data_IF_790449039251
#
_entry.id   IF_790449039251
#
_cell.length_a   1.000
_cell.length_b   1.000
_cell.length_c   1.000
_cell.angle_alpha   90.00
_cell.angle_beta   90.00
_cell.angle_gamma   90.00
#
_symmetry.space_group_name_H-M   'P 1'
#
loop_
_entity.id
_entity.type
_entity.pdbx_description
1 polymer ?
#
# COMPACT_ATOMS: atom_id res chain seq x y z
N UNK A 1 -18.25 -24.27 19.92
CA UNK A 1 -17.51 -23.50 19.01
C UNK A 1 -17.17 -22.67 19.51
N UNK A 2 -15.30 -22.90 20.20
CA UNK A 2 -14.88 -22.37 20.76
C UNK A 2 -14.39 -20.93 19.93
N UNK A 3 -14.78 -20.01 20.17
CA UNK A 3 -14.00 -18.85 20.13
C UNK A 3 -12.76 -18.42 21.03
N UNK A 4 -11.82 -18.88 20.24
CA UNK A 4 -10.39 -18.41 20.43
C UNK A 4 -10.34 -17.09 20.71
N UNK A 5 -10.29 -16.33 21.96
CA UNK A 5 -10.06 -14.53 22.05
C UNK A 5 -8.81 -14.33 21.31
N UNK A 6 -8.70 -13.74 20.41
CA UNK A 6 -7.19 -13.34 20.12
C UNK A 6 -6.85 -12.33 21.62
N UNK A 7 -6.27 -13.14 22.18
CA UNK A 7 -5.45 -12.34 23.39
C UNK A 7 -4.67 -11.02 22.57
N UNK A 8 -5.23 -10.02 22.86
CA UNK A 8 -4.67 -8.53 22.60
C UNK A 8 -3.27 -8.64 23.24
N UNK A 9 -2.45 -9.40 22.35
CA UNK A 9 -0.94 -8.95 23.24
C UNK A 9 -1.05 -7.57 23.23
N UNK A 10 -1.30 -7.10 24.70
CA UNK A 10 -0.61 -5.25 24.95
C UNK A 10 0.42 -4.97 24.00
N UNK A 11 -0.20 -4.16 22.29
CA UNK A 11 0.93 -3.42 21.73
C UNK A 11 1.56 -2.47 22.43
N UNK A 12 3.32 -2.94 22.88
CA UNK A 12 4.24 -1.92 23.79
C UNK A 12 3.98 -0.20 23.17
N UNK A 13 3.76 1.08 23.44
CA UNK A 13 3.73 1.76 23.08
C UNK A 13 5.24 2.31 23.15
N UNK A 14 6.16 1.63 23.38
CA UNK A 14 7.79 1.54 23.53
C UNK A 14 7.61 1.34 22.19
N UNK A 15 7.22 0.69 20.97
CA UNK A 15 7.40 0.16 20.33
C UNK A 15 7.01 1.31 18.73
N UNK A 16 7.78 1.56 17.96
CA UNK A 16 7.52 2.82 16.88
C UNK A 16 6.40 2.21 15.90
N UNK A 17 6.34 1.02 15.65
CA UNK A 17 4.96 0.01 15.29
C UNK A 17 3.65 0.04 15.87
N UNK A 18 3.96 -0.46 17.08
CA UNK A 18 3.09 -0.37 18.21
C UNK A 18 2.31 0.87 18.20
N UNK A 19 3.33 2.08 18.65
CA UNK A 19 2.75 3.66 18.29
C UNK A 19 1.86 3.49 17.31
N UNK A 20 2.52 3.13 16.32
CA UNK A 20 1.51 3.40 15.17
C UNK A 20 0.36 2.62 14.88
N UNK A 21 -0.04 1.83 15.21
CA UNK A 21 -0.72 0.50 15.28
C UNK A 21 -1.77 1.41 16.52
N UNK A 22 -1.26 2.03 17.51
CA UNK A 22 -2.19 2.73 18.69
C UNK A 22 -2.72 3.13 18.11
N UNK A 23 -2.35 4.28 17.03
CA UNK A 23 -3.38 5.38 16.28
C UNK A 23 -4.32 4.85 15.64
N UNK A 24 -4.68 3.67 15.71
CA UNK A 24 -6.00 3.20 15.64
C UNK A 24 -6.76 3.27 14.10
N UNK A 25 -6.40 3.89 12.96
CA UNK A 25 -7.14 4.64 12.00
C UNK A 25 -8.32 3.70 11.40
N UNK A 26 -9.39 3.78 11.53
CA UNK A 26 -10.12 3.18 10.90
C UNK A 26 -10.75 2.13 10.78
N UNK A 27 -9.51 0.87 11.13
CA UNK A 27 -9.94 -0.68 11.08
C UNK A 27 -11.08 -1.03 11.78
N UNK A 28 -11.59 -0.45 13.03
CA UNK A 28 -12.74 -1.23 13.67
C UNK A 28 -14.27 -1.17 12.70
N UNK A 29 -14.29 0.26 11.89
CA UNK A 29 -14.96 0.89 10.95
C UNK A 29 -15.48 0.25 9.62
N UNK A 30 -14.42 -0.09 9.40
CA UNK A 30 -14.00 -0.69 7.79
C UNK A 30 -14.73 -1.94 7.76
N UNK A 31 -15.66 -1.77 7.03
CA UNK A 31 -16.53 -3.36 6.10
C UNK A 31 -15.48 -4.23 5.34
N UNK A 32 -14.38 -3.94 5.26
CA UNK A 32 -13.34 -4.73 3.79
C UNK A 32 -12.43 -5.72 5.21
N UNK A 33 -13.11 -7.08 4.70
CA UNK A 33 -12.37 -7.93 5.34
C UNK A 33 -10.45 -8.08 4.94
N UNK A 34 -10.50 -7.38 3.88
CA UNK A 34 -8.77 -7.38 3.60
C UNK A 34 -8.24 -5.96 4.47
N UNK A 35 -8.88 -5.12 5.00
CA UNK A 35 -8.31 -3.96 5.92
C UNK A 35 -7.96 -5.14 7.25
N UNK A 36 -9.02 -5.90 7.76
CA UNK A 36 -9.07 -6.10 9.07
C UNK A 36 -7.99 -7.27 8.97
N UNK A 37 -7.93 -8.01 7.79
CA UNK A 37 -6.67 -9.27 7.64
C UNK A 37 -5.31 -8.00 7.73
N UNK A 38 -4.73 -6.88 7.21
CA UNK A 38 -3.51 -5.83 7.05
C UNK A 38 -3.22 -5.81 8.20
N UNK A 39 -4.60 -5.66 9.19
CA UNK A 39 -4.01 -4.62 10.28
C UNK A 39 -3.75 -6.10 11.17
N UNK A 40 -3.97 -7.58 11.49
CA UNK A 40 -3.82 -8.76 11.50
C UNK A 40 -2.34 -8.97 11.15
N UNK A 41 -1.75 -8.92 10.21
CA UNK A 41 -0.45 -8.77 9.76
C UNK A 41 0.62 -7.92 10.31
N UNK A 42 0.16 -6.90 10.44
CA UNK A 42 0.95 -5.99 10.83
C UNK A 42 0.90 -6.02 12.44
N UNK A 43 0.06 -6.14 13.13
CA UNK A 43 -0.11 -6.40 14.54
C UNK A 43 1.08 -7.79 14.76
N UNK A 44 1.18 -8.96 13.86
CA UNK A 44 1.88 -10.34 14.28
C UNK A 44 3.36 -9.58 13.90
N UNK A 45 3.87 -8.55 12.74
CA UNK A 45 4.37 -7.85 12.59
C UNK A 45 5.29 -7.23 13.98
N UNK A 46 4.94 -6.17 14.42
CA UNK A 46 4.99 -5.52 15.76
C UNK A 46 5.15 -6.66 17.14
N UNK A 47 4.54 -7.56 17.08
CA UNK A 47 4.52 -8.87 17.79
C UNK A 47 6.28 -9.48 18.20
N UNK A 48 6.59 -10.18 16.48
CA UNK A 48 7.92 -10.21 16.34
C UNK A 48 8.97 -9.48 16.28
N UNK A 49 8.40 -7.56 16.25
CA UNK A 49 9.85 -6.59 15.85
C UNK A 49 10.02 -6.60 17.69
N UNK A 50 8.93 -6.76 18.72
CA UNK A 50 8.96 -6.90 19.94
C UNK A 50 9.53 -8.03 20.49
N UNK A 51 9.76 -8.83 19.70
CA UNK A 51 10.25 -10.56 20.17
C UNK A 51 12.13 -10.30 20.09
N UNK A 52 12.07 -9.68 18.62
CA UNK A 52 13.83 -9.56 17.87
C UNK A 52 14.26 -8.35 19.56
N UNK A 53 13.59 -7.42 19.60
CA UNK A 53 14.31 -6.43 20.55
C UNK A 53 14.26 -6.74 21.82
N UNK A 54 13.52 -7.85 22.56
CA UNK A 54 13.77 -8.71 23.69
C UNK A 54 14.86 -9.48 23.84
N UNK A 55 15.18 -10.00 22.29
CA UNK A 55 15.82 -10.93 22.33
C UNK A 55 17.46 -10.75 23.06
N UNK A 56 17.80 -9.21 21.83
CA UNK A 56 18.66 -8.68 21.61
C UNK A 56 19.02 -8.31 22.55
N UNK A 57 18.29 -7.61 23.16
CA UNK A 57 18.77 -7.07 25.25
C UNK A 57 19.25 -8.34 26.25
N UNK A 58 18.47 -9.49 25.46
CA UNK A 58 18.93 -10.52 26.93
C UNK A 58 20.04 -11.21 26.29
N UNK A 59 20.61 -11.19 25.02
CA UNK A 59 21.36 -11.63 24.51
C UNK A 59 22.94 -10.85 24.92
N UNK A 60 22.52 -9.78 24.70
CA UNK A 60 23.40 -8.27 25.12
C UNK A 60 24.07 -8.48 26.73
N UNK A 61 22.97 -8.46 27.29
CA UNK A 61 22.69 -8.65 28.70
C UNK A 61 23.38 -9.75 29.36
N UNK A 62 23.04 -10.92 28.73
CA UNK A 62 23.85 -12.33 29.68
C UNK A 62 25.44 -12.11 29.08
N UNK A 63 25.99 -11.46 27.99
CA UNK A 63 27.36 -11.31 27.84
C UNK A 63 28.00 -12.74 27.32
N UNK A 64 27.33 -13.71 27.39
CA UNK A 64 27.83 -14.91 27.00
C UNK A 64 28.26 -15.12 25.61
N UNK A 65 28.36 -14.75 24.71
CA UNK A 65 28.49 -15.20 23.33
C UNK A 65 29.72 -14.19 22.95
N UNK A 66 30.10 -14.68 21.79
CA UNK A 66 31.54 -13.87 21.58
C UNK A 66 30.21 -12.64 20.11
N UNK A 67 31.01 -11.25 20.07
CA UNK A 67 30.19 -10.94 18.58
C UNK A 67 29.78 -11.50 17.87
N UNK A 68 30.90 -12.30 16.91
CA UNK A 68 30.46 -13.05 16.34
C UNK A 68 29.12 -14.47 16.15
N UNK A 69 29.21 -14.87 17.42
CA UNK A 69 28.57 -15.82 17.76
C UNK A 69 26.57 -14.74 18.20
N UNK A 70 27.21 -13.71 18.77
CA UNK A 70 25.38 -12.74 18.62
C UNK A 70 25.26 -12.73 17.77
N UNK A 71 25.43 -12.70 16.55
CA UNK A 71 25.28 -12.18 15.16
C UNK A 71 24.85 -13.05 14.48
N UNK A 72 25.18 -14.12 14.63
CA UNK A 72 24.99 -15.84 14.14
C UNK A 72 23.37 -15.91 14.54
N UNK A 73 23.48 -16.19 15.95
CA UNK A 73 22.32 -16.40 16.87
C UNK A 73 20.66 -15.53 16.68
N UNK A 74 21.18 -13.75 16.34
CA UNK A 74 20.23 -13.27 16.24
C UNK A 74 19.83 -13.16 14.75
N UNK A 75 20.87 -13.21 13.31
CA UNK A 75 20.21 -13.98 12.15
C UNK A 75 19.67 -14.83 12.08
N UNK A 76 19.29 -15.98 12.79
CA UNK A 76 18.68 -17.20 12.88
C UNK A 76 17.34 -17.00 13.98
N UNK A 77 17.46 -15.99 14.89
CA UNK A 77 16.34 -15.76 15.35
C UNK A 77 15.38 -14.76 14.38
N UNK A 78 16.12 -13.59 13.37
CA UNK A 78 15.42 -12.93 12.18
C UNK A 78 14.74 -13.93 11.92
N UNK A 79 15.29 -14.82 10.81
CA UNK A 79 15.03 -15.58 9.80
C UNK A 79 14.06 -16.49 10.42
N UNK A 80 13.67 -16.99 11.60
CA UNK A 80 12.68 -17.84 12.58
C UNK A 80 11.38 -17.23 13.01
N UNK A 81 11.38 -15.91 13.44
CA UNK A 81 10.63 -15.19 14.14
C UNK A 81 9.75 -13.85 13.24
N UNK A 82 11.06 -13.46 13.13
CA UNK A 82 10.81 -11.58 12.39
C UNK A 82 10.18 -11.55 10.58
N UNK A 83 11.26 -12.77 10.48
CA UNK A 83 10.75 -12.81 8.02
C UNK A 83 9.86 -13.07 8.04
N UNK A 84 9.27 -14.22 8.65
CA UNK A 84 7.81 -14.66 8.54
C UNK A 84 6.62 -13.66 8.67
N UNK A 85 7.17 -12.81 9.51
CA UNK A 85 5.56 -12.24 9.54
C UNK A 85 5.67 -10.93 8.68
N UNK A 86 7.00 -10.37 8.73
CA UNK A 86 7.26 -9.00 7.59
C UNK A 86 7.03 -10.05 6.15
N UNK A 87 7.27 -10.95 5.90
CA UNK A 87 7.00 -11.56 4.49
C UNK A 87 5.92 -11.56 4.28
N UNK A 88 4.83 -11.88 5.34
CA UNK A 88 2.93 -12.26 4.96
C UNK A 88 2.89 -10.64 5.58
N UNK A 89 2.95 -9.60 6.09
CA UNK A 89 2.39 -8.17 5.76
C UNK A 89 3.12 -7.32 4.14
N UNK A 90 4.34 -7.75 3.87
CA UNK A 90 4.49 -7.38 2.61
C UNK A 90 3.70 -8.28 1.56
N UNK A 91 3.53 -9.59 1.42
CA UNK A 91 2.86 -10.05 0.61
C UNK A 91 0.87 -10.19 0.43
N UNK A 92 0.85 -10.43 1.40
CA UNK A 92 -0.60 -10.21 1.38
C UNK A 92 -1.44 -8.67 2.18
N UNK A 93 -0.64 -8.62 2.76
CA UNK A 93 -1.09 -6.77 3.10
C UNK A 93 -0.47 -5.78 2.09
N UNK A 94 0.41 -5.50 1.57
CA UNK A 94 1.19 -3.89 0.62
C UNK A 94 0.55 -5.35 -0.58
N UNK A 95 1.08 -6.19 -1.30
CA UNK A 95 0.59 -6.27 -2.58
C UNK A 95 -0.51 -6.80 -2.70
N UNK A 96 -1.56 -7.83 -1.64
CA UNK A 96 -2.23 -8.07 -1.77
C UNK A 96 -3.61 -6.75 -1.88
N UNK A 97 -3.43 -5.90 -1.30
CA UNK A 97 -4.37 -4.83 -1.40
C UNK A 97 -4.22 -3.66 -2.96
N UNK A 98 -3.26 -3.83 -3.09
CA UNK A 98 -2.42 -3.25 -4.56
C UNK A 98 -3.14 -3.94 -5.32
N UNK A 99 -3.45 -5.54 -5.75
CA UNK A 99 -3.86 -5.90 -5.95
C UNK A 99 -5.48 -6.54 -6.18
N UNK A 100 -5.89 -5.92 -5.45
CA UNK A 100 -7.52 -5.86 -4.49
C UNK A 100 -7.76 -4.32 -5.17
N UNK A 101 -7.40 -3.71 -5.40
CA UNK A 101 -7.32 -1.93 -5.86
C UNK A 101 -7.47 -1.91 -7.52
N UNK A 102 -6.09 -2.76 -8.51
CA UNK A 102 -6.71 -3.58 -9.40
C UNK A 102 -8.00 -4.26 -9.93
N UNK A 103 -8.47 -4.91 -9.12
CA UNK A 103 -9.38 -6.06 -9.85
C UNK A 103 -10.80 -5.09 -9.37
N UNK A 104 -10.96 -4.25 -8.32
CA UNK A 104 -11.85 -3.34 -8.66
C UNK A 104 -11.71 -2.10 -9.98
N UNK A 105 -10.70 -2.10 -9.73
CA UNK A 105 -10.58 -0.78 -11.16
C UNK A 105 -11.05 -1.44 -12.33
N UNK A 106 -10.85 -2.99 -12.98
CA UNK A 106 -10.85 -3.83 -13.66
C UNK A 106 -12.54 -4.23 -13.81
N UNK A 107 -13.06 -3.78 -12.64
CA UNK A 107 -14.62 -4.16 -12.68
C UNK A 107 -15.44 -2.96 -12.83
N UNK A 108 -14.57 -1.95 -12.74
CA UNK A 108 -15.74 -0.63 -13.26
C UNK A 108 -15.60 0.04 -14.67
N UNK A 109 -15.39 -0.83 -15.49
CA UNK A 109 -15.56 -0.88 -17.46
C UNK A 109 -16.55 0.10 -17.68
N UNK A 110 -16.60 1.24 -17.89
CA UNK A 110 -17.82 2.74 -18.44
C UNK A 110 -18.22 1.43 -19.49
N UNK A 111 -19.25 1.32 -19.64
CA UNK A 111 -19.61 1.46 -21.41
C UNK A 111 -20.28 2.27 -21.34
N UNK A 112 -19.98 3.22 -22.90
CA UNK A 112 -20.52 4.62 -23.51
C UNK A 112 -21.93 3.99 -24.08
N UNK A 113 -22.82 3.97 -23.87
CA UNK A 113 -24.19 3.76 -24.38
C UNK A 113 -23.25 4.90 -25.93
N UNK A 114 -23.62 3.89 -26.96
CA UNK A 114 -23.78 4.44 -28.05
C UNK A 114 -25.02 5.50 -28.77
N UNK A 115 -25.89 4.68 -28.25
CA UNK A 115 -27.41 5.76 -29.05
C UNK A 115 -27.71 6.70 -27.78
N UNK A 116 -27.04 6.97 -26.96
CA UNK A 116 -27.11 8.55 -26.62
C UNK A 116 -26.77 9.93 -27.55
N UNK A 117 -27.24 10.27 -28.26
CA UNK A 117 -26.79 11.82 -29.29
C UNK A 117 -26.73 12.85 -28.30
N UNK A 118 -27.34 12.95 -27.31
CA UNK A 118 -26.90 13.77 -26.74
C UNK A 118 -25.87 14.07 -25.52
N UNK A 119 -25.27 12.94 -24.93
CA UNK A 119 -24.27 12.97 -24.56
C UNK A 119 -22.87 12.84 -25.52
N UNK A 120 -23.11 12.71 -26.57
CA UNK A 120 -21.81 12.21 -27.41
C UNK A 120 -21.65 13.60 -27.81
N UNK A 121 -22.88 14.89 -27.98
CA UNK A 121 -22.48 15.76 -27.98
C UNK A 121 -21.78 16.60 -27.57
N UNK A 122 -22.19 16.42 -26.41
CA UNK A 122 -21.41 16.85 -25.50
C UNK A 122 -20.13 16.69 -24.79
N UNK A 123 -19.82 15.72 -24.55
CA UNK A 123 -18.33 15.50 -25.01
C UNK A 123 -17.87 15.59 -26.19
N UNK A 124 -17.62 16.07 -27.28
CA UNK A 124 -17.53 16.35 -28.41
C UNK A 124 -17.14 18.00 -27.62
N UNK A 125 -18.03 18.64 -26.87
CA UNK A 125 -17.86 19.92 -26.64
C UNK A 125 -17.47 20.38 -25.95
N UNK A 126 -16.85 19.37 -24.87
CA UNK A 126 -15.84 19.35 -23.61
C UNK A 126 -14.74 19.18 -24.16
N UNK A 127 -14.77 17.76 -25.12
CA UNK A 127 -13.31 17.91 -25.65
C UNK A 127 -12.85 19.09 -25.93
N UNK A 128 -13.70 19.85 -27.52
CA UNK A 128 -13.08 21.07 -27.80
C UNK A 128 -12.86 22.45 -27.07
N UNK A 129 -13.46 22.45 -25.55
CA UNK A 129 -13.56 23.38 -24.57
C UNK A 129 -12.40 23.04 -24.13
N UNK A 130 -12.06 21.57 -23.84
CA UNK A 130 -10.53 21.71 -23.03
C UNK A 130 -9.07 21.78 -24.27
N UNK A 131 -9.36 21.43 -25.29
CA UNK A 131 -8.42 22.39 -26.34
C UNK A 131 -8.10 23.67 -26.55
N UNK A 132 -9.38 24.56 -26.42
CA UNK A 132 -9.16 25.67 -26.14
C UNK A 132 -8.56 26.37 -25.12
N UNK A 133 -8.51 25.80 -24.25
CA UNK A 133 -8.07 26.28 -22.70
C UNK A 133 -6.60 26.61 -22.91
N UNK A 134 -5.80 27.64 -22.71
CA UNK A 134 -4.38 27.43 -22.37
C UNK A 134 -3.71 26.19 -20.82
N UNK A 135 -2.86 25.73 -21.41
CA UNK A 135 -2.01 25.13 -20.70
C UNK A 135 -1.73 25.06 -19.04
N UNK A 136 -1.84 26.87 -18.31
CA UNK A 136 -2.05 27.02 -17.12
C UNK A 136 -3.70 26.54 -16.99
N UNK A 137 -5.11 26.63 -17.58
CA UNK A 137 -6.01 25.87 -17.16
C UNK A 137 -6.17 24.62 -17.24
N UNK A 138 -5.94 24.02 -18.11
CA UNK A 138 -5.56 22.29 -18.20
C UNK A 138 -4.86 22.15 -16.64
N UNK A 139 -3.60 22.28 -16.66
CA UNK A 139 -3.19 21.99 -15.29
C UNK A 139 -3.64 22.07 -14.00
N UNK A 140 -4.21 23.49 -13.90
CA UNK A 140 -5.65 23.51 -13.02
C UNK A 140 -7.15 22.62 -13.01
N UNK A 141 -7.03 22.52 -13.95
CA UNK A 141 -8.67 21.40 -14.26
C UNK A 141 -8.25 20.22 -13.94
N UNK A 142 -6.67 19.58 -14.43
CA UNK A 142 -6.51 18.40 -13.73
C UNK A 142 -5.75 17.85 -12.87
N UNK A 143 -6.19 19.03 -11.30
CA UNK A 143 -6.24 18.76 -9.88
C UNK A 143 -7.48 17.71 -9.71
N UNK A 144 -8.63 18.42 -10.18
CA UNK A 144 -9.74 18.05 -9.62
C UNK A 144 -10.94 17.86 -10.97
N UNK A 145 -10.41 16.63 -12.09
CA UNK A 145 -11.30 16.83 -13.26
C UNK A 145 -12.58 16.86 -12.73
N UNK A 146 -13.61 17.36 -13.78
CA UNK A 146 -15.04 17.22 -13.40
C UNK A 146 -15.25 15.21 -14.03
N UNK A 147 -16.20 14.78 -13.74
CA UNK A 147 -15.98 13.25 -14.47
C UNK A 147 -16.55 13.31 -16.03
N UNK A 148 -17.32 14.13 -15.83
CA UNK A 148 -17.58 14.25 -18.11
C UNK A 148 -16.78 14.48 -18.80
N UNK A 149 -16.05 15.46 -18.50
CA UNK A 149 -14.64 15.82 -18.98
C UNK A 149 -14.00 14.81 -19.06
N UNK A 150 -13.35 14.18 -17.65
CA UNK A 150 -12.43 13.22 -17.59
C UNK A 150 -12.76 11.80 -18.70
N UNK A 151 -14.08 11.82 -18.53
CA UNK A 151 -14.68 10.36 -19.83
C UNK A 151 -14.05 11.07 -21.11
N UNK A 152 -14.75 11.97 -21.35
CA UNK A 152 -14.32 13.09 -22.76
C UNK A 152 -13.37 12.94 -23.07
N UNK A 153 -12.38 13.09 -22.53
CA UNK A 153 -10.68 12.93 -23.11
C UNK A 153 -10.46 11.64 -22.89
N UNK A 154 -10.66 10.71 -22.24
CA UNK A 154 -10.21 9.58 -22.32
C UNK A 154 -11.07 8.67 -23.44
N UNK A 155 -12.06 8.91 -24.12
CA UNK A 155 -12.27 8.73 -25.23
C UNK A 155 -11.48 8.86 -26.46
N UNK A 156 -10.47 9.74 -26.27
CA UNK A 156 -9.17 10.07 -27.75
C UNK A 156 -8.09 9.17 -27.35
N UNK A 157 -7.89 8.52 -28.75
CA UNK A 157 -6.38 7.83 -28.62
C UNK A 157 -5.35 8.69 -27.66
N UNK A 158 -4.92 8.06 -26.93
CA UNK A 158 -3.53 8.85 -26.11
C UNK A 158 -3.07 9.64 -26.75
N UNK A 159 -2.50 9.37 -28.12
CA UNK A 159 -2.05 10.27 -29.08
C UNK A 159 -2.63 11.69 -29.45
N UNK A 160 -3.47 11.98 -28.75
CA UNK A 160 -4.47 13.10 -29.13
C UNK A 160 -4.48 14.34 -27.73
N UNK A 161 -4.74 13.54 -27.04
CA UNK A 161 -4.92 14.23 -25.44
C UNK A 161 -3.39 14.66 -24.49
N UNK A 162 -2.26 13.59 -25.33
CA UNK A 162 -1.13 14.07 -25.26
C UNK A 162 -0.67 14.61 -23.49
N UNK A 163 -1.15 13.88 -22.50
CA UNK A 163 -0.96 13.33 -21.34
C UNK A 163 0.03 12.24 -20.93
N UNK A 164 0.94 13.20 -19.76
CA UNK A 164 1.65 12.29 -19.11
C UNK A 164 0.66 10.86 -18.11
N UNK A 165 1.29 9.88 -18.19
CA UNK A 165 0.63 8.83 -17.73
C UNK A 165 -0.15 9.18 -15.99
N UNK A 166 0.62 10.13 -15.39
CA UNK A 166 0.17 10.76 -13.90
C UNK A 166 -1.25 11.17 -13.97
N UNK A 167 -1.60 12.43 -15.29
CA UNK A 167 -2.76 12.71 -15.90
C UNK A 167 -3.78 12.50 -16.14
N UNK A 168 -3.22 11.30 -16.84
CA UNK A 168 -4.21 10.25 -17.49
C UNK A 168 -4.87 9.37 -16.06
N UNK A 169 -4.18 8.73 -15.44
CA UNK A 169 -4.42 8.55 -14.32
C UNK A 169 -5.14 8.92 -13.48
N UNK A 170 -5.35 10.21 -13.08
CA UNK A 170 -6.46 11.30 -12.69
C UNK A 170 -7.58 10.96 -13.36
N UNK A 171 -7.73 11.28 -14.68
CA UNK A 171 -8.69 11.27 -15.33
C UNK A 171 -9.52 9.90 -15.28
N UNK A 172 -8.61 9.06 -15.35
CA UNK A 172 -9.08 7.42 -15.12
C UNK A 172 -9.78 7.55 -13.52
N UNK A 173 -9.34 7.84 -12.94
CA UNK A 173 -9.94 8.02 -11.13
C UNK A 173 -11.26 8.61 -10.98
N UNK A 174 -11.14 9.92 -11.65
CA UNK A 174 -12.54 10.83 -11.33
C UNK A 174 -13.13 10.15 -12.43
N UNK A 175 -12.96 9.76 -13.76
CA UNK A 175 -14.24 9.24 -14.59
C UNK A 175 -14.73 7.82 -13.68
N UNK A 176 -14.18 7.05 -13.56
CA UNK A 176 -14.56 5.71 -12.18
C UNK A 176 -15.17 5.85 -11.31
N UNK A 177 -14.36 7.32 -10.19
CA UNK A 177 -15.21 8.08 -9.30
C UNK A 177 -17.11 7.94 -9.50
N UNK A 178 -17.18 8.87 -10.57
CA UNK A 178 -18.61 9.09 -10.74
C UNK A 178 -19.16 8.23 -11.08
N UNK A 179 -19.21 7.11 -11.75
CA UNK A 179 -19.54 6.00 -12.70
C UNK A 179 -19.73 5.20 -11.61
N UNK A 180 -18.71 4.73 -10.52
CA UNK A 180 -18.73 3.66 -9.62
C UNK A 180 -18.19 4.41 -8.52
N UNK A 181 -19.24 4.93 -7.76
CA UNK A 181 -18.90 5.64 -6.15
C UNK A 181 -19.26 4.82 -5.64
N UNK A 182 -19.12 3.98 -4.90
CA UNK A 182 -19.12 2.89 -4.10
C UNK A 182 -17.93 2.37 -4.50
N UNK A 183 -17.55 1.60 -4.87
CA UNK A 183 -16.09 0.92 -5.61
C UNK A 183 -14.96 2.38 -5.23
N UNK A 184 -15.03 3.85 -5.60
CA UNK A 184 -14.14 4.58 -5.55
C UNK A 184 -14.05 4.79 -3.79
N UNK A 185 -15.19 4.73 -3.27
CA UNK A 185 -15.14 4.90 -1.59
C UNK A 185 -14.24 3.61 -1.20
N UNK A 186 -14.16 2.08 -1.70
CA UNK A 186 -13.49 1.67 -1.00
C UNK A 186 -12.26 1.40 -1.88
N UNK A 187 -11.72 2.04 -2.72
CA UNK A 187 -10.60 1.85 -3.50
C UNK A 187 -9.93 3.05 -2.53
N UNK A 188 -10.65 4.18 -2.06
CA UNK A 188 -10.12 5.11 -1.47
C UNK A 188 -9.50 4.54 0.22
N UNK A 189 -10.13 3.97 0.74
CA UNK A 189 -10.00 3.23 2.12
C UNK A 189 -8.99 2.18 1.97
N UNK A 190 -8.72 1.38 0.77
CA UNK A 190 -8.07 0.72 0.11
C UNK A 190 -6.56 1.07 0.02
N UNK A 191 -6.17 2.48 -0.76
CA UNK A 191 -4.88 3.18 -0.60
C UNK A 191 -4.60 3.70 0.58
N UNK A 192 -5.63 4.38 1.30
CA UNK A 192 -4.70 4.52 2.74
C UNK A 192 -4.56 3.56 3.35
N UNK A 193 -5.22 2.39 3.81
CA UNK A 193 -4.47 1.40 4.13
C UNK A 193 -3.21 0.62 3.94
N UNK A 194 -3.15 0.89 2.12
CA UNK A 194 -2.15 0.23 1.69
C UNK A 194 -0.79 1.15 2.31
N UNK A 195 -0.93 2.39 1.98
CA UNK A 195 -0.12 3.54 2.89
C UNK A 195 0.65 3.41 3.85
N UNK A 196 -0.44 2.74 5.06
CA UNK A 196 -0.19 2.59 6.17
C UNK A 196 0.70 1.25 6.45
N UNK A 197 0.24 0.17 5.77
CA UNK A 197 1.08 -1.02 5.59
C UNK A 197 2.74 -0.48 5.48
N UNK A 198 2.90 -0.33 3.91
CA UNK A 198 4.02 0.09 3.72
C UNK A 198 4.58 0.87 4.51
N UNK A 199 4.32 1.94 5.31
CA UNK A 199 4.63 2.80 6.49
C UNK A 199 5.61 1.86 7.49
N UNK A 200 4.39 1.04 7.77
CA UNK A 200 4.48 -0.14 8.97
C UNK A 200 6.03 -1.25 8.93
N UNK A 201 5.88 -1.50 7.38
CA UNK A 201 7.10 -2.26 6.89
C UNK A 201 7.89 -1.92 6.83
N UNK A 202 8.34 -0.32 6.72
CA UNK A 202 9.56 0.47 6.56
C UNK A 202 9.93 0.67 7.91
N UNK A 203 8.82 1.06 9.33
CA UNK A 203 9.56 1.18 10.53
C UNK A 203 9.59 -0.32 11.11
N UNK A 204 9.05 -1.06 10.53
CA UNK A 204 9.41 -2.23 11.07
C UNK A 204 11.15 -3.06 10.84
N UNK A 205 11.37 -2.73 9.50
CA UNK A 205 12.73 -2.89 8.87
C UNK A 205 13.56 -1.67 9.53
N UNK A 206 13.72 -0.70 9.33
CA UNK A 206 14.46 0.45 9.95
C UNK A 206 14.51 -0.38 11.51
N UNK A 207 13.23 -0.45 12.53
CA UNK A 207 13.94 -0.73 13.84
C UNK A 207 14.50 -2.25 13.78
N UNK A 208 14.36 -3.24 12.78
CA UNK A 208 15.03 -4.39 12.46
C UNK A 208 16.90 -4.47 12.29
N UNK A 209 17.32 -3.61 11.36
CA UNK A 209 18.39 -3.06 10.77
C UNK A 209 18.64 -2.30 11.99
N UNK A 210 18.27 -1.28 12.92
CA UNK A 210 19.09 -0.57 13.93
C UNK A 210 19.13 -1.34 15.27
N UNK A 211 18.42 -2.57 15.57
CA UNK A 211 18.38 -3.36 16.59
C UNK A 211 19.70 -4.61 16.43
N UNK A 212 19.67 -4.85 15.11
CA UNK A 212 20.60 -6.07 14.57
C UNK A 212 22.15 -5.01 13.89
N UNK A 213 22.23 -3.95 13.85
CA UNK A 213 23.20 -3.37 13.39
C UNK A 213 23.62 -3.62 11.86
N UNK A 214 22.64 -3.80 11.66
CA UNK A 214 22.91 -4.28 10.07
C UNK A 214 22.56 -3.44 9.26
N UNK A 215 23.16 -3.66 7.78
CA UNK A 215 22.95 -2.77 6.64
C UNK A 215 21.60 -3.12 5.39
N UNK A 216 20.65 -2.74 5.42
CA UNK A 216 19.55 -3.45 3.97
C UNK A 216 19.77 -4.13 3.08
N UNK A 217 21.03 -4.48 3.06
CA UNK A 217 21.43 -5.64 1.91
C UNK A 217 21.88 -7.08 3.02
N UNK A 218 21.81 -6.89 3.83
CA UNK A 218 22.17 -8.20 5.04
C UNK A 218 20.41 -8.44 5.19
N UNK A 219 19.50 -7.20 5.87
CA UNK A 219 18.17 -7.38 5.95
C UNK A 219 17.27 -8.20 5.13
N UNK A 220 17.74 -7.65 3.52
CA UNK A 220 16.92 -8.18 2.37
C UNK A 220 17.69 -9.47 2.48
N UNK A 221 18.59 -10.31 3.18
CA UNK A 221 19.32 -11.41 2.37
C UNK A 221 18.84 -12.37 3.69
N UNK A 222 18.59 -11.64 5.00
CA UNK A 222 17.71 -12.74 5.78
C UNK A 222 16.13 -13.09 5.45
N UNK A 223 15.54 -11.88 5.28
CA UNK A 223 14.45 -11.65 5.38
C UNK A 223 13.72 -12.44 3.61
N UNK A 224 14.59 -12.79 2.69
CA UNK A 224 14.22 -12.94 1.37
C UNK A 224 15.21 -13.91 0.43
N UNK A 225 16.16 -14.60 1.63
CA UNK A 225 16.73 -15.08 1.12
C UNK A 225 18.02 -14.89 -0.23
N UNK A 226 18.09 -13.52 -0.32
CA UNK A 226 18.77 -13.36 -1.17
C UNK A 226 18.24 -12.84 -2.57
N UNK A 227 16.84 -13.29 -2.51
CA UNK A 227 15.71 -13.09 -3.79
C UNK A 227 15.36 -11.93 -4.41
N UNK A 228 16.22 -10.56 -3.85
CA UNK A 228 15.75 -9.02 -4.37
C UNK A 228 16.06 -8.87 -5.58
N UNK A 229 15.37 -9.76 -6.60
CA UNK A 229 16.27 -9.77 -7.92
C UNK A 229 15.65 -9.19 -9.39
N UNK A 230 14.39 -9.07 -9.07
CA UNK A 230 13.33 -9.75 -10.16
C UNK A 230 12.71 -8.41 -10.64
N UNK A 231 11.99 -7.74 -9.55
CA UNK A 231 10.42 -6.65 -9.50
C UNK A 231 11.18 -5.39 -9.70
N UNK A 232 12.09 -4.82 -9.04
CA UNK A 232 12.46 -3.04 -8.78
C UNK A 232 13.07 -2.42 -10.24
N UNK A 233 13.39 -3.32 -11.56
CA UNK A 233 13.91 -2.64 -12.61
C UNK A 233 12.75 -1.64 -13.10
N UNK A 234 11.26 -1.39 -12.40
CA UNK A 234 10.85 -0.75 -13.19
C UNK A 234 10.05 0.61 -13.07
N UNK A 235 11.11 1.45 -12.36
CA UNK A 235 10.79 2.73 -12.22
C UNK A 235 12.24 3.36 -12.52
N UNK A 236 12.71 3.58 -13.52
CA UNK A 236 13.90 4.61 -14.24
C UNK A 236 13.12 5.57 -15.61
#
# INVERSE_FOLDING_TARGET
MDTKKMQTQAISLDDPLGSLLAARWGWKESEQQIVHRAHGYLVRLATAGNALRKEARSQKAAGRLTDAGLREHMEAFVMREFAPAYRQADHDGRRGIEEQIKVLRAQGVYKIDPTDAAAAILRSDLRRAWFEMSDSRRRVMMHNPPAMLATAILELPEAFHGLDAEAADNLREAAFGHDFPEHAGKIKELRAVHQFVVAGLEVARNDATRTLSINIHLFNKLVWGGEIGAQDKGAA
#
